data_IF_195719741025
#
_entry.id   IF_195719741025
#
_cell.length_a   1.000
_cell.length_b   1.000
_cell.length_c   1.000
_cell.angle_alpha   90.00
_cell.angle_beta   90.00
_cell.angle_gamma   90.00
#
_symmetry.space_group_name_H-M   'P 1'
#
loop_
_entity.id
_entity.type
_entity.pdbx_description
1 polymer ?
#
# COMPACT_ATOMS: atom_id res chain seq x y z
N UNK A 1 2.33 -8.53 -4.61
CA UNK A 1 0.70 -8.00 -4.81
C UNK A 1 0.63 -6.69 -4.78
N UNK A 2 -0.15 -5.66 -5.07
CA UNK A 2 -0.24 -4.09 -5.77
C UNK A 2 -1.79 -3.72 -4.57
N UNK A 3 -1.23 -2.59 -3.71
CA UNK A 3 -2.43 -1.77 -3.40
C UNK A 3 -2.45 -0.38 -3.32
N UNK A 4 -3.34 0.32 -4.09
CA UNK A 4 -3.54 1.76 -4.27
C UNK A 4 -3.80 2.38 -2.94
N UNK A 5 -3.03 3.62 -2.65
CA UNK A 5 -3.65 4.00 -1.29
C UNK A 5 -3.62 5.74 -1.78
N UNK A 6 -4.64 6.57 -1.18
CA UNK A 6 -4.52 8.07 -1.97
C UNK A 6 -3.02 8.89 -0.73
N UNK A 7 -2.64 9.67 -2.03
CA UNK A 7 -1.15 9.89 -1.28
C UNK A 7 -1.18 10.88 -0.18
N UNK A 8 -2.15 11.24 0.29
CA UNK A 8 -2.69 12.58 1.31
C UNK A 8 -3.33 11.35 2.35
N UNK A 9 -3.34 10.25 2.42
CA UNK A 9 -3.80 8.95 3.54
C UNK A 9 -2.41 8.89 4.37
N UNK A 10 -2.26 8.87 5.91
CA UNK A 10 -1.13 8.29 6.68
C UNK A 10 -1.24 7.02 6.36
N UNK A 11 -2.64 6.15 6.26
CA UNK A 11 -1.47 5.14 5.53
C UNK A 11 -0.49 4.00 4.65
N UNK A 12 -0.10 5.67 3.71
CA UNK A 12 0.96 5.38 3.04
C UNK A 12 2.61 4.46 4.01
N UNK A 13 2.57 5.29 5.43
CA UNK A 13 3.60 5.07 6.14
C UNK A 13 3.34 3.30 6.69
N UNK A 14 2.45 2.95 6.44
CA UNK A 14 1.99 1.20 6.98
C UNK A 14 2.29 0.66 6.07
N UNK A 15 2.41 0.83 4.58
CA UNK A 15 2.70 0.27 3.51
C UNK A 15 4.32 0.24 3.07
N UNK A 16 4.96 0.84 3.42
CA UNK A 16 6.07 1.38 3.53
C UNK A 16 6.65 0.70 4.30
N UNK A 17 5.98 0.62 5.25
CA UNK A 17 7.02 -0.22 6.74
C UNK A 17 6.68 -1.48 6.50
N UNK A 18 5.87 -2.04 5.54
CA UNK A 18 5.54 -3.10 5.65
C UNK A 18 6.91 -4.36 4.46
N UNK A 19 7.27 -2.90 3.94
CA UNK A 19 8.32 -3.12 2.50
C UNK A 19 7.52 -2.97 1.48
N UNK A 20 6.19 -1.98 1.35
CA UNK A 20 6.27 -1.62 0.27
C UNK A 20 6.68 -1.03 -0.57
N UNK A 21 6.41 -0.99 -2.06
CA UNK A 21 7.57 -0.02 -3.12
C UNK A 21 6.72 0.75 -3.72
N UNK A 22 7.03 1.97 -3.84
CA UNK A 22 6.08 2.39 -4.45
C UNK A 22 6.69 2.35 -6.14
N UNK A 23 5.50 1.81 -6.83
CA UNK A 23 5.51 1.45 -8.45
C UNK A 23 4.75 2.65 -9.71
N UNK A 24 3.70 3.25 -9.04
CA UNK A 24 3.24 3.94 -9.97
C UNK A 24 2.64 5.23 -9.00
N UNK A 25 1.59 6.34 -9.80
CA UNK A 25 0.61 6.68 -9.38
C UNK A 25 -0.26 7.61 -10.13
N UNK A 26 -1.50 7.52 -10.02
CA UNK A 26 -2.32 7.77 -10.72
C UNK A 26 -3.37 9.07 -10.57
N UNK A 27 -3.96 10.08 -10.85
CA UNK A 27 -5.11 11.22 -10.64
C UNK A 27 -6.14 10.47 -11.43
N UNK A 28 -7.07 10.53 -10.49
CA UNK A 28 -8.66 10.40 -10.74
C UNK A 28 -9.70 11.80 -10.33
N UNK A 29 -10.67 12.48 -10.38
CA UNK A 29 -11.87 12.96 -10.08
C UNK A 29 -12.61 11.97 -9.42
N UNK A 30 -13.31 12.14 -8.21
CA UNK A 30 -14.64 11.82 -7.83
C UNK A 30 -15.37 12.82 -7.16
N UNK A 31 -16.40 12.70 -7.29
CA UNK A 31 -17.59 13.96 -6.89
C UNK A 31 -16.91 15.38 -6.96
N UNK A 32 -16.10 15.75 -7.73
CA UNK A 32 -15.84 16.81 -8.04
C UNK A 32 -13.95 17.31 -7.49
N UNK A 33 -13.65 16.20 -6.64
CA UNK A 33 -12.28 16.07 -5.68
C UNK A 33 -11.80 15.53 -6.74
N UNK A 34 -10.62 16.27 -7.15
CA UNK A 34 -9.25 15.78 -7.70
C UNK A 34 -8.46 14.91 -6.20
N UNK A 35 -8.13 13.63 -6.55
CA UNK A 35 -7.57 12.86 -5.72
C UNK A 35 -6.22 11.99 -6.48
N UNK A 36 -5.26 11.77 -6.01
CA UNK A 36 -4.16 11.69 -6.14
C UNK A 36 -3.80 10.00 -5.46
N UNK A 37 -3.43 9.21 -6.43
CA UNK A 37 -2.94 7.64 -5.37
C UNK A 37 -1.70 7.13 -5.84
N UNK A 38 -1.24 6.63 -4.90
CA UNK A 38 -0.16 5.61 -4.94
C UNK A 38 -0.19 4.64 -5.20
N UNK A 39 0.41 3.63 -6.38
CA UNK A 39 0.30 2.04 -6.07
C UNK A 39 1.51 1.62 -5.14
N UNK A 40 1.61 0.80 -4.11
CA UNK A 40 2.34 0.06 -3.60
C UNK A 40 2.61 -1.50 -3.62
N UNK A 41 3.58 -2.08 -4.30
CA UNK A 41 3.89 -3.45 -4.65
C UNK A 41 4.38 -4.43 -3.62
N UNK A 42 4.57 -5.63 -3.61
CA UNK A 42 5.20 -6.59 -3.35
C UNK A 42 5.75 -7.79 -4.33
N UNK A 43 7.16 -7.69 -4.86
CA UNK A 43 7.53 -8.82 -5.55
C UNK A 43 7.28 -10.20 -4.93
N UNK A 44 7.77 -10.39 -4.01
CA UNK A 44 7.06 -11.19 -2.87
C UNK A 44 6.34 -10.93 -1.87
N UNK A 45 5.37 -11.71 -1.46
CA UNK A 45 3.85 -11.75 -0.42
C UNK A 45 4.75 -12.50 0.40
N UNK A 46 5.89 -13.23 0.83
CA UNK A 46 5.42 -13.84 2.21
C UNK A 46 6.01 -12.82 3.03
N UNK A 47 6.90 -11.55 2.40
CA UNK A 47 6.96 -11.00 3.77
C UNK A 47 5.73 -10.30 4.27
N UNK A 48 4.38 -10.46 3.89
CA UNK A 48 3.57 -9.33 4.76
C UNK A 48 3.29 -10.98 5.26
N UNK A 49 3.29 -12.25 5.62
CA UNK A 49 2.45 -12.99 6.50
C UNK A 49 3.70 -12.89 7.65
N UNK A 50 3.71 -12.84 8.60
CA UNK A 50 3.77 -12.92 10.45
C UNK A 50 4.10 -14.73 10.19
N UNK A 51 4.89 -15.20 10.76
CA UNK A 51 4.77 -16.87 10.73
C UNK A 51 4.39 -16.44 12.68
N UNK A 52 3.12 -17.28 13.08
CA UNK A 52 2.24 -17.18 13.71
C UNK A 52 3.18 -18.45 14.38
N UNK A 53 4.08 -18.49 15.88
CA UNK A 53 4.50 -18.91 16.36
C UNK A 53 3.31 -19.82 17.44
N UNK A 54 3.44 -20.65 16.90
CA UNK A 54 2.45 -21.82 17.78
C UNK A 54 2.70 -21.68 19.12
N UNK A 55 2.74 -21.16 20.21
CA UNK A 55 2.74 -20.81 21.38
C UNK A 55 1.60 -20.65 22.11
N UNK A 56 0.52 -22.24 22.27
CA UNK A 56 -0.29 -22.56 22.45
C UNK A 56 -0.18 -23.77 23.42
#
# INVERSE_FOLDING_TARGET
MLVWVLKDNDANYFYEKLGGQKLDTTDFTIVGANLNETAYGWPDITVLTKEVSDDF
#
